data_IF_025841196929
#
_entry.id   IF_025841196929
#
_cell.length_a   1.000
_cell.length_b   1.000
_cell.length_c   1.000
_cell.angle_alpha   90.00
_cell.angle_beta   90.00
_cell.angle_gamma   90.00
#
_symmetry.space_group_name_H-M   'P 1'
#
loop_
_entity.id
_entity.type
_entity.pdbx_description
1 polymer ?
#
# COMPACT_ATOMS: atom_id res chain seq x y z
N UNK A 1 55.79 -55.57 7.85
CA UNK A 1 54.36 -54.59 6.78
C UNK A 1 54.98 -53.62 6.56
N UNK A 2 55.85 -52.82 5.84
CA UNK A 2 55.52 -51.72 6.23
C UNK A 2 54.26 -50.25 6.04
N UNK A 3 54.37 -49.74 7.16
CA UNK A 3 52.73 -48.26 7.20
C UNK A 3 52.83 -47.83 5.91
N UNK A 4 52.89 -47.72 4.93
CA UNK A 4 52.88 -46.79 3.73
C UNK A 4 51.46 -45.50 4.25
N UNK A 5 51.99 -44.72 4.32
CA UNK A 5 51.27 -43.51 4.84
C UNK A 5 50.17 -43.27 3.69
N UNK A 6 48.75 -43.17 3.37
CA UNK A 6 47.80 -42.62 2.39
C UNK A 6 47.61 -41.33 2.28
N UNK A 7 47.36 -41.05 1.09
CA UNK A 7 46.66 -39.55 0.90
C UNK A 7 44.85 -39.61 0.40
N UNK A 8 44.34 -38.99 0.88
CA UNK A 8 43.23 -38.48 0.22
C UNK A 8 43.00 -37.20 -0.61
N UNK A 9 42.51 -36.97 -1.84
CA UNK A 9 42.22 -35.60 -2.12
C UNK A 9 41.08 -35.72 -3.12
N UNK A 10 40.48 -34.36 -3.24
CA UNK A 10 38.82 -34.10 -3.61
C UNK A 10 38.80 -32.40 -3.98
N UNK A 11 38.05 -32.06 -4.51
CA UNK A 11 37.49 -30.60 -4.54
C UNK A 11 36.76 -29.88 -3.86
N UNK A 12 36.98 -28.29 -3.65
CA UNK A 12 35.77 -27.75 -3.37
C UNK A 12 35.72 -27.15 -3.96
N UNK A 13 34.15 -26.43 -4.33
CA UNK A 13 33.12 -25.77 -5.52
C UNK A 13 32.47 -24.99 -4.30
N UNK A 14 31.41 -23.96 -5.23
CA UNK A 14 30.50 -23.02 -5.12
C UNK A 14 29.16 -23.97 -5.73
N UNK A 15 28.21 -23.44 -5.28
CA UNK A 15 26.92 -24.04 -5.66
C UNK A 15 26.85 -23.33 -7.07
N UNK A 16 27.49 -22.35 -7.20
CA UNK A 16 27.36 -21.63 -9.10
C UNK A 16 28.78 -23.41 -9.80
N UNK A 17 29.37 -24.39 -9.14
CA UNK A 17 30.22 -24.97 -9.87
C UNK A 17 31.53 -24.12 -9.97
N UNK A 18 31.65 -22.99 -9.40
CA UNK A 18 33.14 -22.36 -9.29
C UNK A 18 34.00 -22.90 -8.38
N UNK A 19 35.06 -23.44 -8.34
CA UNK A 19 36.04 -23.58 -7.84
C UNK A 19 36.55 -22.72 -6.47
N UNK A 20 36.46 -23.36 -5.37
CA UNK A 20 36.83 -22.06 -4.33
C UNK A 20 38.02 -22.15 -3.56
N UNK A 21 39.08 -21.43 -3.55
CA UNK A 21 40.66 -21.26 -2.51
C UNK A 21 39.85 -20.74 -1.17
N UNK A 22 41.05 -21.38 -0.36
CA UNK A 22 41.10 -20.81 0.97
C UNK A 22 40.44 -21.98 2.00
N UNK A 23 39.77 -22.79 1.57
CA UNK A 23 38.65 -23.56 2.33
C UNK A 23 39.14 -24.45 3.07
N UNK A 24 39.63 -24.51 4.22
CA UNK A 24 39.81 -25.40 5.38
C UNK A 24 39.18 -26.95 5.21
N UNK A 25 39.53 -28.27 5.19
CA UNK A 25 39.18 -29.48 5.20
C UNK A 25 39.66 -30.39 6.05
N UNK A 26 39.20 -30.98 6.98
CA UNK A 26 39.84 -31.92 8.13
C UNK A 26 39.70 -33.20 7.88
N UNK A 27 40.79 -34.06 8.70
CA UNK A 27 39.81 -35.52 8.51
C UNK A 27 40.54 -35.57 10.11
N UNK A 28 39.41 -36.51 10.49
CA UNK A 28 39.24 -37.02 11.64
C UNK A 28 39.53 -38.81 11.80
N UNK A 29 40.24 -39.32 12.73
CA UNK A 29 40.14 -40.61 12.90
C UNK A 29 38.87 -40.76 14.03
N UNK A 30 38.47 -42.12 13.47
CA UNK A 30 36.99 -41.94 14.47
C UNK A 30 37.45 -42.95 15.83
N UNK A 31 38.92 -43.70 15.43
CA UNK A 31 39.12 -44.55 16.65
C UNK A 31 40.61 -44.29 17.44
N UNK A 32 41.78 -43.71 16.58
CA UNK A 32 42.59 -43.57 17.16
C UNK A 32 43.31 -42.18 17.39
N UNK A 33 42.27 -41.03 17.23
CA UNK A 33 42.34 -40.18 17.51
C UNK A 33 43.06 -38.85 16.51
N UNK A 34 43.76 -39.63 15.61
CA UNK A 34 44.41 -39.01 13.91
C UNK A 34 43.84 -37.69 13.90
N UNK A 35 44.32 -36.83 13.55
CA UNK A 35 43.91 -35.43 13.27
C UNK A 35 44.79 -34.84 11.73
N UNK A 36 44.15 -34.59 10.45
CA UNK A 36 45.02 -33.96 9.36
C UNK A 36 44.07 -32.68 8.99
N UNK A 37 44.45 -31.95 8.19
CA UNK A 37 43.73 -30.64 8.13
C UNK A 37 44.80 -30.35 6.41
N UNK A 38 44.14 -29.79 5.53
CA UNK A 38 43.91 -29.37 4.46
C UNK A 38 43.91 -27.92 3.85
N UNK A 39 44.78 -27.41 3.19
CA UNK A 39 43.91 -25.98 2.73
C UNK A 39 43.56 -25.46 1.45
N UNK A 40 42.47 -25.72 0.61
CA UNK A 40 42.61 -25.84 -0.71
C UNK A 40 42.77 -24.73 -2.08
N UNK A 41 43.63 -24.87 -2.66
CA UNK A 41 44.55 -24.40 -3.78
C UNK A 41 43.63 -23.54 -4.29
N UNK A 42 43.86 -22.46 -5.50
CA UNK A 42 43.09 -22.03 -6.64
C UNK A 42 42.13 -22.35 -7.02
N UNK A 43 42.39 -23.48 -7.52
CA UNK A 43 42.10 -24.73 -8.16
C UNK A 43 40.90 -24.89 -7.00
N UNK A 44 40.52 -25.35 -6.26
CA UNK A 44 39.37 -25.71 -5.14
C UNK A 44 40.42 -26.67 -5.04
N UNK A 45 40.76 -27.51 -4.81
CA UNK A 45 41.58 -28.68 -5.11
C UNK A 45 42.09 -28.86 -3.19
N UNK A 46 42.78 -29.83 -2.97
CA UNK A 46 42.91 -30.18 -1.64
C UNK A 46 43.63 -31.58 -1.77
N UNK A 47 44.72 -32.04 -0.36
CA UNK A 47 45.26 -33.46 -0.45
C UNK A 47 45.66 -33.40 1.02
N UNK A 48 44.78 -34.12 1.17
CA UNK A 48 45.51 -34.74 2.60
C UNK A 48 46.17 -35.64 2.74
N UNK A 49 47.32 -35.56 3.34
CA UNK A 49 48.39 -36.69 3.89
C UNK A 49 48.29 -37.15 4.88
N UNK A 50 48.96 -38.10 5.27
CA UNK A 50 49.55 -39.04 6.43
C UNK A 50 48.41 -39.91 6.73
N UNK A 51 47.07 -40.05 6.00
CA UNK A 51 46.45 -41.32 6.42
C UNK A 51 46.72 -42.37 6.60
N UNK A 52 46.66 -42.95 7.76
CA UNK A 52 46.68 -44.12 8.08
C UNK A 52 45.91 -45.43 7.53
N UNK A 53 46.31 -46.20 7.30
CA UNK A 53 46.10 -47.52 6.66
C UNK A 53 44.96 -47.98 7.95
N UNK A 54 43.52 -48.79 7.33
CA UNK A 54 43.01 -49.53 8.68
C UNK A 54 42.19 -48.58 9.58
N UNK A 55 42.21 -47.32 9.00
CA UNK A 55 41.32 -46.40 10.09
C UNK A 55 40.34 -45.78 9.00
N UNK A 56 38.91 -45.52 9.72
CA UNK A 56 38.23 -44.48 9.21
C UNK A 56 38.16 -43.61 9.67
N UNK A 57 38.12 -42.41 8.93
CA UNK A 57 38.03 -41.08 9.26
C UNK A 57 37.20 -40.59 8.59
N UNK A 58 36.69 -39.48 9.35
CA UNK A 58 35.51 -38.78 9.45
C UNK A 58 36.41 -36.91 8.24
N UNK A 59 36.24 -37.07 7.29
CA UNK A 59 36.53 -35.79 6.52
C UNK A 59 35.28 -34.99 6.63
N UNK A 60 35.53 -33.65 6.44
CA UNK A 60 34.48 -32.46 6.64
C UNK A 60 34.93 -30.96 6.13
N UNK A 61 34.62 -30.55 6.08
CA UNK A 61 34.84 -28.77 6.10
C UNK A 61 35.14 -28.11 7.00
N UNK A 62 35.57 -27.08 7.27
CA UNK A 62 35.71 -26.38 8.80
C UNK A 62 35.75 -25.11 8.26
N UNK A 63 34.72 -24.45 9.05
CA UNK A 63 34.26 -22.79 8.63
C UNK A 63 35.93 -22.65 10.52
N UNK A 64 36.76 -21.69 9.85
CA UNK A 64 37.23 -21.16 10.61
C UNK A 64 37.14 -19.81 10.43
N UNK A 65 36.28 -18.84 11.39
CA UNK A 65 35.91 -17.57 11.66
C UNK A 65 37.32 -16.75 12.35
N UNK A 66 38.42 -16.90 11.36
CA UNK A 66 39.68 -16.05 11.43
C UNK A 66 40.08 -15.77 10.09
N UNK A 67 39.91 -14.33 9.93
CA UNK A 67 40.65 -13.37 9.27
C UNK A 67 40.59 -13.45 7.51
N UNK A 68 40.27 -14.30 7.14
CA UNK A 68 40.73 -14.75 5.43
C UNK A 68 38.97 -15.54 4.95
N UNK A 69 38.37 -14.05 4.34
CA UNK A 69 37.61 -14.20 2.97
C UNK A 69 36.31 -15.27 2.92
N UNK A 70 36.68 -16.33 3.38
CA UNK A 70 35.22 -17.04 3.06
C UNK A 70 34.66 -17.54 4.40
N UNK A 71 33.68 -16.88 4.67
CA UNK A 71 32.47 -17.51 5.67
C UNK A 71 31.30 -18.43 5.18
N UNK A 72 31.67 -19.67 5.34
CA UNK A 72 31.52 -20.91 5.29
C UNK A 72 29.72 -21.01 5.46
N UNK A 73 28.98 -20.63 5.18
CA UNK A 73 27.50 -21.28 6.19
C UNK A 73 27.32 -22.70 6.33
N UNK A 74 27.49 -23.46 5.12
CA UNK A 74 27.37 -24.99 5.01
C UNK A 74 28.01 -25.81 4.16
N UNK A 75 28.57 -27.26 4.19
CA UNK A 75 29.09 -27.48 3.35
C UNK A 75 28.14 -29.11 2.94
N UNK A 76 28.60 -29.49 1.72
CA UNK A 76 27.00 -30.45 1.41
C UNK A 76 28.05 -31.70 0.52
N UNK A 77 28.51 -32.69 0.68
CA UNK A 77 27.86 -33.13 2.16
C UNK A 77 28.34 -32.59 3.74
N UNK A 78 27.82 -32.67 4.72
CA UNK A 78 28.40 -31.80 5.71
C UNK A 78 29.47 -32.75 6.58
N UNK A 79 29.54 -34.21 6.02
CA UNK A 79 30.89 -35.33 6.51
C UNK A 79 30.91 -35.96 5.75
N UNK A 80 32.25 -36.76 5.07
CA UNK A 80 32.25 -38.17 4.19
C UNK A 80 32.88 -38.77 5.42
N UNK A 81 32.92 -40.39 6.01
CA UNK A 81 33.18 -41.59 6.44
C UNK A 81 34.00 -42.37 5.64
N UNK A 82 35.40 -42.13 5.78
CA UNK A 82 36.20 -43.11 4.72
C UNK A 82 37.08 -43.81 5.24
N UNK A 83 37.09 -45.70 4.69
CA UNK A 83 38.07 -46.36 5.48
C UNK A 83 39.23 -46.14 4.70
N UNK A 84 40.64 -46.34 4.98
CA UNK A 84 41.37 -45.70 4.29
C UNK A 84 42.02 -47.55 3.80
N UNK A 85 41.77 -48.04 3.00
CA UNK A 85 42.45 -48.94 2.06
C UNK A 85 43.62 -49.16 1.55
N UNK A 86 44.08 -50.33 1.02
CA UNK A 86 45.52 -49.90 0.63
C UNK A 86 46.19 -49.10 -0.43
N UNK A 87 45.20 -48.52 -0.93
CA UNK A 87 45.33 -47.39 -2.27
C UNK A 87 45.12 -46.11 -1.65
N UNK A 88 45.56 -44.87 -2.64
CA UNK A 88 45.22 -43.23 -2.02
C UNK A 88 43.32 -43.31 -2.32
N UNK A 89 42.52 -42.54 -1.10
CA UNK A 89 41.47 -42.38 -1.83
C UNK A 89 41.25 -40.76 -2.39
N UNK A 90 40.30 -41.00 -3.92
CA UNK A 90 39.85 -39.65 -4.67
C UNK A 90 38.68 -39.39 -4.49
N UNK A 91 37.97 -38.88 -5.17
CA UNK A 91 36.33 -37.86 -5.42
C UNK A 91 35.99 -37.83 -4.41
N UNK A 92 36.71 -36.87 -3.34
CA UNK A 92 35.83 -36.49 -2.19
C UNK A 92 35.65 -35.25 -2.54
N UNK A 93 34.81 -34.96 -3.16
CA UNK A 93 34.23 -33.67 -3.06
C UNK A 93 33.01 -33.05 -2.53
N UNK A 94 33.07 -31.60 -2.11
CA UNK A 94 32.07 -30.75 -1.48
C UNK A 94 31.44 -29.56 -2.23
N UNK A 95 30.71 -29.66 -1.86
CA UNK A 95 29.99 -28.00 -1.96
C UNK A 95 29.54 -27.07 -1.33
N UNK A 96 30.67 -25.97 -1.33
CA UNK A 96 30.10 -25.03 0.18
C UNK A 96 29.28 -24.06 -0.38
N UNK A 97 29.01 -23.67 1.16
CA UNK A 97 27.65 -22.59 0.66
C UNK A 97 27.85 -21.37 1.51
N UNK A 98 28.32 -19.96 0.79
CA UNK A 98 28.84 -18.96 1.93
C UNK A 98 27.53 -18.04 1.99
N UNK A 99 28.05 -17.30 3.04
CA UNK A 99 27.38 -16.84 4.10
C UNK A 99 27.91 -15.23 3.38
N UNK A 100 26.40 -14.71 2.46
CA UNK A 100 26.36 -13.61 2.34
C UNK A 100 27.42 -12.43 3.26
N UNK A 101 27.87 -11.66 2.79
CA UNK A 101 29.06 -10.50 3.46
C UNK A 101 27.99 -9.35 3.71
N UNK A 102 27.44 -9.03 2.89
CA UNK A 102 26.14 -8.18 3.00
C UNK A 102 24.90 -8.25 3.45
N UNK A 103 23.86 -7.68 4.13
CA UNK A 103 22.65 -7.77 4.35
C UNK A 103 21.76 -7.78 3.61
N UNK A 104 20.61 -8.38 3.03
CA UNK A 104 19.48 -8.72 2.19
C UNK A 104 18.39 -8.62 2.79
N UNK A 105 17.38 -7.29 2.33
CA UNK A 105 16.13 -7.78 2.57
C UNK A 105 15.26 -7.29 1.38
N UNK A 106 14.27 -8.42 1.27
CA UNK A 106 13.25 -8.64 0.04
C UNK A 106 12.22 -8.56 0.80
N UNK A 107 11.20 -8.10 -0.05
CA UNK A 107 9.84 -7.90 0.75
C UNK A 107 8.79 -7.76 -0.19
N UNK A 108 8.03 -8.18 -0.31
CA UNK A 108 6.37 -7.89 -0.93
C UNK A 108 5.52 -6.75 -0.62
N UNK A 109 4.98 -6.36 -1.59
CA UNK A 109 3.68 -5.33 -0.90
C UNK A 109 2.51 -5.62 -1.76
N UNK A 110 1.35 -5.69 -0.69
CA UNK A 110 0.52 -5.80 -1.31
C UNK A 110 -0.61 -4.42 -0.67
N UNK A 111 -1.72 -3.97 -1.78
CA UNK A 111 -2.85 -3.18 -1.16
C UNK A 111 -3.62 -2.95 -2.28
N UNK A 112 -4.94 -1.92 -2.33
CA UNK A 112 -5.36 -1.68 -3.10
C UNK A 112 -5.10 -0.96 -4.06
N UNK A 113 -5.43 -1.36 -5.26
CA UNK A 113 -4.88 -1.48 -6.98
C UNK A 113 -6.04 -0.10 -7.47
N UNK A 114 -5.33 1.12 -6.67
CA UNK A 114 -5.71 2.31 -7.73
C UNK A 114 -4.31 2.69 -8.13
N UNK A 115 -4.54 2.58 -9.85
CA UNK A 115 -2.93 2.49 -10.32
C UNK A 115 -2.50 4.10 -10.36
N UNK A 116 -3.74 4.78 -10.21
CA UNK A 116 -3.11 6.56 -10.31
C UNK A 116 -2.66 6.54 -9.02
N UNK A 117 -2.40 6.09 -8.09
CA UNK A 117 -2.02 6.50 -6.72
C UNK A 117 -0.31 4.99 -6.47
N UNK A 118 -0.69 4.20 -7.25
CA UNK A 118 0.73 3.81 -7.15
C UNK A 118 1.85 3.96 -7.30
N UNK A 119 1.97 5.19 -8.66
CA UNK A 119 3.32 5.78 -8.98
C UNK A 119 3.87 6.58 -7.79
N UNK A 120 2.93 7.13 -6.45
CA UNK A 120 3.44 8.17 -5.69
C UNK A 120 3.51 6.85 -4.42
N UNK A 121 3.65 5.72 -4.16
CA UNK A 121 4.31 5.30 -3.25
C UNK A 121 5.77 5.07 -3.11
N UNK A 122 6.40 4.96 -1.66
CA UNK A 122 7.63 5.26 -1.55
C UNK A 122 7.56 4.63 -0.23
N UNK A 123 8.57 3.35 -0.52
CA UNK A 123 8.99 2.48 0.35
C UNK A 123 10.23 3.11 1.44
N UNK A 124 9.96 3.43 2.38
CA UNK A 124 10.87 4.13 3.55
C UNK A 124 11.19 3.12 4.49
N UNK A 125 12.35 2.98 4.64
CA UNK A 125 13.12 2.31 6.01
C UNK A 125 13.94 3.02 6.89
N UNK A 126 13.66 2.46 7.92
CA UNK A 126 14.44 3.57 9.30
C UNK A 126 14.80 2.79 10.26
N UNK A 127 16.42 3.04 10.81
CA UNK A 127 16.67 2.52 12.22
C UNK A 127 15.03 2.17 13.07
N UNK A 128 15.26 1.33 13.92
CA UNK A 128 14.42 1.07 14.91
C UNK A 128 14.57 1.91 16.19
N UNK A 129 16.06 1.96 16.25
CA UNK A 129 16.50 2.61 17.18
C UNK A 129 16.59 4.01 17.69
N UNK A 130 16.45 4.40 16.24
CA UNK A 130 16.46 6.01 15.63
C UNK A 130 15.34 6.51 14.42
N UNK A 131 14.14 6.21 15.01
CA UNK A 131 12.79 6.58 14.16
C UNK A 131 13.13 7.83 13.36
N UNK A 132 13.70 8.76 13.58
CA UNK A 132 13.85 9.54 12.62
C UNK A 132 15.09 9.80 11.48
N UNK A 133 15.83 8.56 12.00
CA UNK A 133 17.42 8.00 11.17
C UNK A 133 16.31 7.58 9.44
N UNK A 134 16.33 8.12 8.87
CA UNK A 134 16.08 7.25 6.91
C UNK A 134 17.55 6.73 6.59
N UNK A 135 17.69 5.85 6.43
CA UNK A 135 18.34 4.95 5.98
C UNK A 135 18.00 4.80 4.40
N UNK A 136 17.43 4.15 3.41
CA UNK A 136 16.75 4.05 2.51
C UNK A 136 15.42 4.68 1.95
N UNK A 137 15.41 5.12 0.63
CA UNK A 137 13.75 5.85 0.60
C UNK A 137 13.66 5.80 -0.72
N UNK A 138 13.23 4.95 -1.60
CA UNK A 138 12.83 4.95 -2.75
C UNK A 138 11.05 4.64 -3.29
N UNK A 139 11.16 4.85 -4.57
CA UNK A 139 10.37 4.66 -5.42
C UNK A 139 9.37 3.24 -5.32
N UNK A 140 8.40 2.44 -4.67
CA UNK A 140 8.15 0.95 -5.10
C UNK A 140 8.10 0.95 -6.53
N UNK A 141 8.66 -0.67 -7.00
CA UNK A 141 8.81 -0.99 -8.09
C UNK A 141 7.61 -1.40 -8.32
N UNK A 142 7.16 -1.52 -9.86
CA UNK A 142 5.55 -1.93 -10.75
C UNK A 142 5.74 -3.23 -10.39
N UNK A 143 6.34 -3.75 -10.00
CA UNK A 143 6.23 -5.66 -9.45
C UNK A 143 5.61 -5.64 -8.25
N UNK A 144 6.01 -4.57 -7.20
CA UNK A 144 5.07 -4.50 -5.78
C UNK A 144 6.27 -5.46 -4.59
N UNK A 145 7.73 -5.61 -5.45
CA UNK A 145 8.29 -6.53 -4.50
C UNK A 145 9.79 -5.71 -5.16
N UNK A 146 10.48 -5.68 -3.64
CA UNK A 146 11.63 -4.86 -4.03
C UNK A 146 13.10 -5.63 -3.16
N UNK A 147 13.99 -5.31 -3.58
CA UNK A 147 15.11 -6.01 -2.64
C UNK A 147 16.19 -5.31 -2.23
N UNK A 148 16.77 -4.65 -0.78
CA UNK A 148 17.47 -3.42 -1.11
C UNK A 148 18.98 -4.47 -0.29
N UNK A 149 20.00 -3.88 -0.26
CA UNK A 149 21.14 -4.35 -0.13
C UNK A 149 22.06 -3.64 0.97
N UNK A 150 22.95 -4.08 1.41
CA UNK A 150 24.15 -3.26 2.27
C UNK A 150 23.32 -2.49 3.45
N UNK A 151 22.54 -2.88 3.81
CA UNK A 151 21.37 -2.26 4.87
C UNK A 151 22.56 -2.64 6.14
N UNK A 152 22.71 -1.51 7.43
CA UNK A 152 23.30 -1.55 8.74
C UNK A 152 23.08 -3.33 9.61
N UNK A 153 23.97 -3.70 9.69
CA UNK A 153 23.54 -5.16 11.13
C UNK A 153 22.74 -4.18 12.29
N UNK A 154 21.51 -3.98 12.17
CA UNK A 154 20.83 -3.58 13.03
C UNK A 154 19.05 -4.18 12.76
N UNK A 155 18.31 -3.34 13.46
CA UNK A 155 17.02 -3.33 13.31
C UNK A 155 16.43 -2.55 12.98
N UNK A 156 15.73 -2.43 12.19
CA UNK A 156 14.79 -1.79 11.11
C UNK A 156 13.24 -2.02 11.09
N UNK A 157 12.82 -0.61 10.82
CA UNK A 157 11.73 -0.45 10.69
C UNK A 157 10.90 -0.16 8.48
N UNK A 158 10.51 -1.24 8.60
CA UNK A 158 9.81 -1.25 7.04
C UNK A 158 8.30 -0.23 6.77
N UNK A 159 8.40 0.86 6.54
CA UNK A 159 7.33 1.48 6.17
C UNK A 159 7.03 1.58 4.51
N UNK A 160 5.60 1.93 3.95
CA UNK A 160 5.27 2.44 2.54
C UNK A 160 4.78 4.31 3.08
N UNK A 161 5.17 5.09 2.35
CA UNK A 161 4.54 6.59 2.66
C UNK A 161 4.01 6.71 0.77
N UNK A 162 2.95 7.58 1.53
CA UNK A 162 2.61 8.25 -0.33
C UNK A 162 3.15 9.51 -0.44
N UNK A 163 4.05 9.89 -1.44
CA UNK A 163 3.98 11.58 -1.74
C UNK A 163 3.13 12.51 -2.17
N UNK A 164 1.55 11.55 -1.89
CA UNK A 164 0.71 12.04 -2.19
C UNK A 164 0.18 12.94 -1.11
N UNK A 165 -0.01 14.25 -0.74
CA UNK A 165 -0.99 14.86 0.18
C UNK A 165 -2.55 14.79 -0.07
N UNK A 166 -2.84 13.84 0.27
CA UNK A 166 -4.97 14.00 -0.61
C UNK A 166 -5.47 14.75 0.29
N UNK A 167 -6.02 15.49 0.37
CA UNK A 167 -6.98 16.28 1.47
C UNK A 167 -8.51 14.82 1.70
N UNK A 168 -8.85 14.08 0.77
CA UNK A 168 -10.20 13.23 0.96
C UNK A 168 -9.71 11.51 1.09
N UNK A 169 -8.14 11.26 1.15
CA UNK A 169 -8.01 10.03 1.60
C UNK A 169 -6.83 9.94 2.39
N UNK A 170 -6.96 9.20 3.78
CA UNK A 170 -6.20 8.56 4.17
C UNK A 170 -5.16 7.68 3.98
N UNK A 171 -3.67 7.65 4.06
CA UNK A 171 -2.67 6.65 3.52
C UNK A 171 -2.74 5.86 5.15
N UNK A 172 -3.18 4.75 5.10
CA UNK A 172 -2.77 3.90 6.49
C UNK A 172 -1.51 2.44 5.57
N UNK A 173 -0.32 2.68 6.59
CA UNK A 173 0.62 1.36 6.08
C UNK A 173 1.13 0.55 6.91
N UNK A 174 1.04 -0.69 7.00
CA UNK A 174 1.66 -1.73 8.09
C UNK A 174 3.03 -1.37 8.42
N UNK A 175 3.72 -1.53 9.42
CA UNK A 175 5.22 -1.25 9.76
C UNK A 175 5.66 -2.55 10.15
N UNK A 176 6.89 -3.01 9.93
CA UNK A 176 7.40 -4.31 9.75
C UNK A 176 8.59 -3.94 10.31
N UNK A 177 8.97 -4.75 11.75
CA UNK A 177 10.04 -5.08 12.06
C UNK A 177 10.81 -5.87 11.66
N UNK A 178 12.31 -5.66 11.05
CA UNK A 178 13.03 -6.40 10.94
C UNK A 178 14.18 -6.44 11.01
N UNK A 179 14.89 -7.96 11.93
CA UNK A 179 16.19 -7.77 12.62
C UNK A 179 17.41 -8.63 11.53
N UNK A 180 17.99 -7.64 11.44
CA UNK A 180 19.49 -8.03 9.91
C UNK A 180 20.59 -8.18 11.16
N UNK A 181 20.50 -8.17 12.63
CA UNK A 181 22.02 -8.55 13.49
C UNK A 181 21.55 -9.55 13.44
N UNK A 182 20.56 -11.01 13.77
CA UNK A 182 20.59 -12.10 13.83
C UNK A 182 20.69 -12.96 12.42
N UNK A 183 19.99 -12.40 11.40
CA UNK A 183 20.37 -12.55 9.84
C UNK A 183 20.62 -11.80 8.75
N UNK A 184 21.39 -12.35 7.91
CA UNK A 184 22.07 -11.38 7.08
C UNK A 184 20.92 -11.34 6.30
N UNK A 185 20.18 -12.40 5.57
CA UNK A 185 19.33 -12.44 4.68
C UNK A 185 17.44 -12.78 5.36
N UNK A 186 17.14 -11.56 4.81
CA UNK A 186 15.66 -11.81 5.38
C UNK A 186 14.34 -11.73 4.45
N UNK A 187 13.47 -12.78 4.16
CA UNK A 187 12.34 -12.16 3.22
C UNK A 187 10.83 -11.49 4.15
N UNK A 188 10.66 -10.57 4.04
CA UNK A 188 9.61 -10.02 4.61
C UNK A 188 8.24 -9.68 3.91
N UNK A 189 7.48 -10.77 5.01
CA UNK A 189 6.02 -10.71 4.89
C UNK A 189 5.42 -9.80 3.47
N UNK A 190 4.09 -9.77 3.32
CA UNK A 190 3.39 -8.70 2.66
C UNK A 190 3.28 -7.47 3.40
N UNK A 191 3.68 -6.34 2.63
CA UNK A 191 3.49 -5.26 3.50
C UNK A 191 2.73 -4.81 2.70
N UNK A 192 1.68 -4.86 4.00
CA UNK A 192 0.22 -4.13 3.22
C UNK A 192 -0.16 -2.47 3.16
N UNK A 193 -0.66 -1.88 2.87
CA UNK A 193 -1.68 -0.47 2.59
C UNK A 193 -2.79 -0.22 2.27
N UNK A 194 -3.45 0.51 2.57
CA UNK A 194 -4.65 1.01 2.21
C UNK A 194 -5.03 2.61 2.42
N UNK A 195 -5.75 2.90 1.22
CA UNK A 195 -6.26 4.41 1.18
C UNK A 195 -7.62 4.55 2.03
N UNK A 196 -7.82 5.07 2.75
CA UNK A 196 -9.02 5.48 3.28
C UNK A 196 -9.13 6.77 2.95
N UNK A 197 -10.84 6.52 2.55
CA UNK A 197 -11.48 7.95 2.12
C UNK A 197 -12.19 8.67 3.41
N UNK A 198 -11.77 9.87 3.79
CA UNK A 198 -11.86 11.05 4.66
C UNK A 198 -13.11 11.68 4.19
N UNK A 199 -14.43 11.02 4.28
CA UNK A 199 -15.71 11.79 4.81
C UNK A 199 -15.49 12.68 5.84
N UNK A 200 -14.56 13.82 5.73
CA UNK A 200 -14.88 15.06 6.21
C UNK A 200 -16.30 15.35 6.05
N UNK A 201 -17.07 14.78 7.26
CA UNK A 201 -18.56 14.98 7.15
C UNK A 201 -18.66 16.57 7.33
N UNK A 202 -19.07 17.06 5.92
CA UNK A 202 -19.00 18.42 6.11
C UNK A 202 -20.36 19.15 7.29
N UNK A 203 -20.04 19.84 7.95
CA UNK A 203 -20.80 20.08 8.66
C UNK A 203 -20.85 21.43 8.03
N UNK A 204 -22.62 21.08 7.83
CA UNK A 204 -23.29 22.00 7.00
C UNK A 204 -24.27 22.84 8.18
N UNK A 205 -23.49 23.72 8.02
CA UNK A 205 -23.62 25.01 8.88
C UNK A 205 -24.98 24.90 9.06
N UNK A 206 -25.80 24.74 10.15
CA UNK A 206 -27.56 24.66 10.28
C UNK A 206 -27.91 25.63 9.26
N UNK A 207 -28.79 25.73 8.11
CA UNK A 207 -29.35 26.17 7.55
C UNK A 207 -30.21 27.30 8.28
N UNK A 208 -29.99 28.44 7.90
CA UNK A 208 -30.64 29.67 9.01
C UNK A 208 -32.35 29.47 9.31
N UNK A 209 -32.74 27.92 10.09
CA UNK A 209 -34.01 28.12 10.09
C UNK A 209 -34.84 29.22 10.99
N UNK A 210 -33.88 29.42 12.07
CA UNK A 210 -34.60 30.42 12.65
C UNK A 210 -34.86 31.86 12.08
N UNK A 211 -34.12 32.45 11.58
CA UNK A 211 -34.53 33.86 10.82
C UNK A 211 -35.65 33.56 10.06
N UNK A 212 -35.80 32.30 9.46
CA UNK A 212 -36.88 32.04 8.47
C UNK A 212 -38.43 31.72 8.98
N UNK A 213 -38.39 31.13 10.95
CA UNK A 213 -39.28 30.95 11.12
C UNK A 213 -40.08 32.20 11.90
N UNK A 214 -38.81 33.14 12.25
CA UNK A 214 -39.26 34.31 13.04
C UNK A 214 -40.00 35.29 12.13
N UNK A 215 -39.51 35.43 10.80
CA UNK A 215 -39.98 36.25 9.30
C UNK A 215 -41.08 35.47 9.36
N UNK A 216 -41.65 34.09 9.13
CA UNK A 216 -43.13 33.27 8.45
C UNK A 216 -44.16 34.15 10.05
N UNK A 217 -43.62 34.03 11.40
CA UNK A 217 -44.22 33.94 12.16
C UNK A 217 -44.44 35.71 12.27
N UNK A 218 -43.36 36.48 12.29
CA UNK A 218 -43.94 38.06 11.92
C UNK A 218 -45.13 38.52 11.10
N UNK A 219 -44.76 37.76 9.73
CA UNK A 219 -45.67 37.80 8.79
C UNK A 219 -47.45 37.57 9.16
N UNK A 220 -47.23 36.18 9.72
CA UNK A 220 -48.64 35.58 9.85
C UNK A 220 -49.41 36.45 11.28
N UNK A 221 -48.47 37.41 12.23
CA UNK A 221 -49.03 38.12 13.27
C UNK A 221 -49.52 39.67 12.69
N UNK A 222 -49.04 40.00 11.57
CA UNK A 222 -49.23 41.26 10.90
C UNK A 222 -51.00 41.13 9.88
N UNK A 223 -50.79 39.51 9.55
CA UNK A 223 -52.39 39.31 8.57
C UNK A 223 -52.82 39.20 9.55
N UNK A 224 -53.00 38.75 10.89
CA UNK A 224 -53.90 38.16 11.94
C UNK A 224 -54.16 39.38 12.94
N UNK A 225 -53.24 40.33 12.67
CA UNK A 225 -53.54 41.88 13.87
C UNK A 225 -55.26 42.05 12.94
N UNK A 226 -55.39 42.60 11.81
CA UNK A 226 -56.57 43.28 11.44
C UNK A 226 -58.08 42.10 12.02
N UNK A 227 -58.03 41.34 11.80
CA UNK A 227 -58.82 39.99 12.63
C UNK A 227 -58.79 40.06 13.95
N UNK A 228 -57.83 40.46 14.58
CA UNK A 228 -57.64 40.42 16.13
C UNK A 228 -58.33 41.65 16.92
N UNK A 229 -58.44 42.87 16.22
CA UNK A 229 -59.00 44.18 16.00
C UNK A 229 -60.59 43.81 16.49
N UNK A 230 -61.24 43.31 15.36
CA UNK A 230 -62.61 42.85 14.87
C UNK A 230 -63.05 41.92 16.43
N UNK A 231 -62.46 40.80 16.80
CA UNK A 231 -62.35 39.82 18.01
C UNK A 231 -62.24 40.53 19.43
N UNK A 232 -61.90 41.77 19.55
CA UNK A 232 -61.81 42.53 20.79
C UNK A 232 -62.95 43.73 20.61
N UNK A 233 -63.41 44.22 19.60
CA UNK A 233 -63.96 45.15 19.58
C UNK A 233 -65.66 44.04 19.97
N UNK A 234 -66.10 42.95 19.58
CA UNK A 234 -67.05 41.98 19.71
C UNK A 234 -66.86 41.76 21.11
N UNK A 235 -65.64 41.59 21.73
CA UNK A 235 -66.22 40.52 23.20
C UNK A 235 -66.02 41.86 24.22
N UNK A 236 -65.70 43.01 24.23
CA UNK A 236 -65.90 44.50 24.89
C UNK A 236 -66.54 45.39 24.79
N UNK A 237 -68.27 45.05 24.38
CA UNK A 237 -69.58 45.93 24.25
C UNK A 237 -70.31 45.75 25.17
N UNK A 238 -70.65 46.39 26.61
CA UNK A 238 -72.20 46.28 27.26
C UNK A 238 -72.51 47.30 26.48
N UNK A 239 -74.05 47.32 26.73
CA UNK A 239 -75.03 47.85 25.61
C UNK A 239 -75.69 48.70 25.98
N UNK A 240 -76.95 49.51 25.23
CA UNK A 240 -78.13 50.29 25.48
C UNK A 240 -77.78 51.30 25.32
N UNK A 241 -79.09 52.42 24.64
CA UNK A 241 -80.33 52.11 23.54
C UNK A 241 -80.58 53.37 22.75
N UNK A 242 -81.60 52.99 21.64
CA UNK A 242 -81.67 54.24 21.12
C UNK A 242 -82.08 53.98 19.54
N UNK A 243 -83.15 53.61 19.03
CA UNK A 243 -83.91 54.50 17.89
C UNK A 243 -83.91 53.49 16.66
N UNK A 244 -84.46 52.76 16.36
CA UNK A 244 -85.45 53.06 14.85
C UNK A 244 -84.82 52.60 13.33
N UNK A 245 -85.59 52.14 12.53
CA UNK A 245 -86.49 52.00 10.99
C UNK A 245 -85.57 51.64 10.08
N UNK A 246 -86.06 50.77 9.41
CA UNK A 246 -86.26 50.27 8.22
C UNK A 246 -85.29 50.00 7.00
N UNK A 247 -85.35 48.44 6.43
CA UNK A 247 -85.87 47.47 5.55
C UNK A 247 -84.58 47.85 4.76
N UNK A 248 -84.04 46.55 3.54
CA UNK A 248 -84.63 46.67 2.60
C UNK A 248 -83.58 45.35 2.24
N UNK A 249 -84.27 44.07 1.61
CA UNK A 249 -83.88 42.85 0.72
C UNK A 249 -82.28 42.52 -0.28
N UNK A 250 -81.85 41.22 0.19
CA UNK A 250 -80.98 40.76 -0.38
C UNK A 250 -81.26 40.73 -2.18
N UNK A 251 -79.87 40.44 -3.47
CA UNK A 251 -79.28 39.78 -2.46
C UNK A 251 -78.09 39.55 -3.80
N UNK A 252 -77.19 38.68 -3.39
CA UNK A 252 -76.19 37.62 -4.68
C UNK A 252 -75.11 38.39 -5.23
N UNK A 253 -73.56 37.50 -5.11
CA UNK A 253 -71.89 37.89 -5.44
C UNK A 253 -72.61 37.08 -7.03
N UNK A 254 -71.46 38.02 -7.67
CA UNK A 254 -70.05 37.07 -8.12
C UNK A 254 -69.09 37.79 -8.07
N UNK A 255 -67.31 36.72 -7.51
CA UNK A 255 -66.21 37.83 -7.77
C UNK A 255 -65.23 37.40 -8.70
N UNK A 256 -64.09 37.73 -9.17
CA UNK A 256 -63.66 39.25 -8.78
C UNK A 256 -62.56 39.69 -10.22
N UNK A 257 -62.32 40.86 -10.00
CA UNK A 257 -61.11 41.33 -11.15
C UNK A 257 -59.84 41.69 -10.45
N UNK A 258 -58.76 40.98 -10.94
CA UNK A 258 -57.42 40.66 -10.57
C UNK A 258 -56.55 42.75 -11.08
N UNK A 259 -56.25 42.92 -10.44
CA UNK A 259 -56.01 44.06 -10.64
C UNK A 259 -54.64 43.49 -10.41
N UNK A 260 -53.00 43.94 -11.21
CA UNK A 260 -51.94 43.40 -11.46
C UNK A 260 -51.76 44.45 -10.34
N UNK A 261 -51.17 44.17 -9.00
CA UNK A 261 -50.29 45.24 -8.01
C UNK A 261 -48.73 44.89 -8.26
N UNK A 262 -48.17 44.99 -8.97
CA UNK A 262 -46.93 44.81 -8.85
C UNK A 262 -46.15 45.60 -7.93
N UNK A 263 -45.74 44.68 -6.71
CA UNK A 263 -45.41 45.26 -5.63
C UNK A 263 -43.91 45.62 -5.66
N UNK A 264 -43.08 46.65 -5.63
CA UNK A 264 -41.78 47.50 -6.39
C UNK A 264 -41.27 47.08 -4.77
N UNK A 265 -40.18 46.58 -4.49
CA UNK A 265 -39.88 46.63 -2.82
C UNK A 265 -38.19 47.46 -3.44
N UNK A 266 -38.21 48.30 -2.20
CA UNK A 266 -37.14 49.43 -2.06
C UNK A 266 -36.25 48.67 -1.34
N UNK A 267 -35.30 48.26 -1.67
CA UNK A 267 -33.77 48.00 -0.96
C UNK A 267 -32.66 48.79 -1.16
N UNK A 268 -33.23 50.06 0.46
CA UNK A 268 -32.56 51.09 0.88
C UNK A 268 -31.27 50.43 1.89
N UNK A 269 -30.15 49.92 1.11
CA UNK A 269 -28.90 49.40 1.92
C UNK A 269 -28.16 50.94 2.19
N UNK A 270 -28.05 51.15 3.55
CA UNK A 270 -27.13 52.66 3.68
C UNK A 270 -25.75 52.53 3.92
N UNK A 271 -24.93 52.92 2.76
CA UNK A 271 -23.61 53.62 3.36
C UNK A 271 -22.88 53.76 2.05
N UNK A 272 -22.57 55.06 1.47
CA UNK A 272 -21.95 55.51 0.21
C UNK A 272 -22.51 54.97 -1.08
N UNK A 273 -22.89 56.26 -1.51
CA UNK A 273 -23.37 56.77 -2.60
C UNK A 273 -22.81 56.13 -4.14
N UNK A 274 -23.48 55.22 -4.63
CA UNK A 274 -23.75 54.88 -6.21
C UNK A 274 -24.99 53.95 -6.23
N UNK A 275 -26.12 54.13 -6.90
CA UNK A 275 -27.25 54.08 -6.68
C UNK A 275 -27.40 52.98 -8.35
N UNK A 276 -26.91 51.86 -8.55
CA UNK A 276 -26.99 51.06 -9.92
C UNK A 276 -28.22 50.10 -9.88
N UNK A 277 -28.94 49.96 -11.08
CA UNK A 277 -29.88 49.04 -11.52
C UNK A 277 -29.66 47.86 -11.49
N UNK A 278 -30.09 46.76 -10.81
CA UNK A 278 -29.80 45.68 -11.02
C UNK A 278 -31.57 45.02 -11.51
N UNK A 279 -31.60 44.91 -12.74
CA UNK A 279 -32.69 44.15 -13.17
C UNK A 279 -32.79 42.44 -12.61
N UNK A 280 -33.17 41.62 -11.50
CA UNK A 280 -33.87 40.15 -11.86
C UNK A 280 -34.61 39.87 -12.01
N UNK A 281 -34.31 39.22 -13.97
CA UNK A 281 -35.57 38.56 -14.13
C UNK A 281 -35.47 37.09 -13.75
N UNK A 282 -36.74 36.79 -13.13
CA UNK A 282 -37.51 35.37 -12.88
C UNK A 282 -37.63 34.92 -14.05
N UNK A 283 -36.61 33.69 -14.52
CA UNK A 283 -36.87 32.44 -15.03
C UNK A 283 -37.91 31.46 -14.34
N UNK A 284 -38.89 31.00 -15.19
CA UNK A 284 -39.97 30.03 -14.69
C UNK A 284 -39.15 28.98 -15.44
N UNK A 285 -38.78 27.96 -15.08
CA UNK A 285 -38.60 26.85 -15.74
C UNK A 285 -39.27 25.99 -15.84
N UNK A 286 -39.41 25.18 -17.20
CA UNK A 286 -40.22 24.11 -17.56
C UNK A 286 -39.95 23.06 -17.84
N UNK A 287 -40.10 21.97 -16.99
CA UNK A 287 -39.46 20.68 -17.66
C UNK A 287 -39.47 20.26 -18.53
N UNK A 288 -38.12 19.76 -19.44
CA UNK A 288 -38.35 18.99 -20.69
C UNK A 288 -38.33 17.48 -20.35
N UNK A 289 -38.86 16.83 -20.90
CA UNK A 289 -39.33 15.34 -21.33
C UNK A 289 -37.61 14.74 -21.77
N UNK A 290 -37.68 13.47 -21.04
CA UNK A 290 -36.91 12.68 -21.12
C UNK A 290 -37.45 11.85 -22.11
N UNK A 291 -36.48 11.21 -23.49
CA UNK A 291 -36.66 10.68 -24.45
C UNK A 291 -35.28 10.31 -24.56
N UNK A 292 -35.70 8.97 -24.40
CA UNK A 292 -33.82 7.80 -24.48
C UNK A 292 -34.25 7.61 -25.96
N UNK A 293 -33.45 7.60 -26.77
CA UNK A 293 -32.97 6.63 -28.20
C UNK A 293 -31.95 5.42 -27.90
N UNK A 294 -31.70 4.46 -28.38
CA UNK A 294 -31.27 3.51 -27.91
C UNK A 294 -31.17 3.12 -29.37
N UNK A 295 -29.34 3.42 -30.00
CA UNK A 295 -28.87 2.82 -31.01
C UNK A 295 -28.34 1.42 -31.02
N UNK A 296 -28.59 0.60 -31.56
CA UNK A 296 -27.74 -1.05 -31.30
C UNK A 296 -26.44 -0.81 -32.11
N UNK A 297 -26.22 -2.08 -31.67
CA UNK A 297 -24.40 -2.35 -32.34
C UNK A 297 -24.40 -3.48 -33.89
N UNK A 298 -23.30 -3.25 -33.97
CA UNK A 298 -22.36 -4.22 -34.95
C UNK A 298 -21.07 -3.46 -35.92
N UNK A 299 -20.22 -3.91 -37.19
CA UNK A 299 -19.35 -4.87 -36.52
C UNK A 299 -17.91 -5.16 -36.32
N UNK A 300 -17.34 -6.52 -35.72
CA UNK A 300 -16.51 -6.35 -36.28
C UNK A 300 -15.76 -6.47 -37.80
N UNK A 301 -14.66 -6.38 -37.68
CA UNK A 301 -13.57 -6.10 -38.17
C UNK A 301 -12.32 -7.33 -38.05
N UNK A 302 -12.27 -8.57 -38.65
CA UNK A 302 -11.32 -10.03 -38.52
C UNK A 302 -10.16 -9.24 -39.65
N UNK A 303 -8.90 -9.21 -38.93
CA UNK A 303 -8.00 -9.09 -39.81
C UNK A 303 -7.04 -10.61 -39.27
N UNK A 304 -6.74 -11.35 -40.72
CA UNK A 304 -6.09 -12.11 -40.84
C UNK A 304 -4.61 -11.53 -40.87
N UNK A 305 -3.77 -12.56 -39.95
CA UNK A 305 -2.60 -12.84 -40.81
C UNK A 305 -1.94 -14.43 -39.97
N UNK A 306 -2.24 -15.29 -41.10
CA UNK A 306 -1.42 -16.57 -41.31
C UNK A 306 -0.16 -16.46 -41.88
N UNK A 307 0.86 -16.98 -40.89
CA UNK A 307 2.25 -17.59 -41.56
C UNK A 307 3.20 -16.97 -40.29
N UNK A 308 3.69 -17.82 -39.64
CA UNK A 308 4.33 -19.37 -40.27
C UNK A 308 5.07 -20.23 -39.16
N UNK A 309 4.50 -21.53 -39.63
CA UNK A 309 5.09 -22.83 -38.72
C UNK A 309 5.50 -23.48 -39.69
N UNK A 310 6.70 -23.90 -39.43
CA UNK A 310 7.84 -24.67 -40.50
C UNK A 310 9.06 -24.91 -39.28
N UNK A 311 9.00 -26.38 -38.71
CA UNK A 311 9.94 -27.17 -38.86
C UNK A 311 9.67 -28.03 -37.96
N UNK A 312 9.00 -28.90 -38.34
CA UNK A 312 9.04 -30.25 -37.29
C UNK A 312 10.37 -31.12 -38.41
N UNK A 313 11.33 -31.86 -37.48
CA UNK A 313 12.32 -32.29 -37.72
C UNK A 313 11.76 -33.87 -37.53
N UNK A 314 11.30 -34.57 -38.27
CA UNK A 314 11.33 -36.33 -37.73
C UNK A 314 12.16 -36.81 -38.70
N UNK A 315 12.48 -37.80 -37.74
CA UNK A 315 13.84 -39.21 -38.57
C UNK A 315 14.68 -38.57 -39.38
N UNK A 316 16.28 -39.39 -38.81
CA UNK A 316 16.73 -40.09 -38.95
C UNK A 316 17.99 -39.97 -37.90
#
# INVERSE_FOLDING_TARGET
MGFALRSATGTVKLLSGQPKEGVSVEARSVSKGYYEEAVTDSSGSYRLRGLLPETTYVIKVINKDGLGTTRIERASPESVAVKVGPGDIRDLDFVVFEQPEMTIVSCHVEGQRKEELRSQLLVEIKSASDSSKVESVFELPVSNFFQVKNLPKAKHLLQLRTSLQSRTHKFESEIIEVDLERTAQIHVGPLRYSFVEDHQKQELTPAPVFPLIVGVSVIALFISMPRLKDLYQSTVGIPTPGFMTTAKREPRKPAPQMVNSVLYFWFVSGRGGRKRRIQMACVMLCPPSFNFSFDPPMPLLLSNNRSILRKAGLFS
#
